data_IF_475691199123
#
_entry.id   IF_475691199123
#
_cell.length_a   1.000
_cell.length_b   1.000
_cell.length_c   1.000
_cell.angle_alpha   90.00
_cell.angle_beta   90.00
_cell.angle_gamma   90.00
#
_symmetry.space_group_name_H-M   'P 1'
#
loop_
_entity.id
_entity.type
_entity.pdbx_description
1 polymer ?
#
# COMPACT_ATOMS: atom_id res chain seq x y z
N UNK A 1 -23.08 14.32 -11.19
CA UNK A 1 -23.38 14.83 -10.06
C UNK A 1 -21.68 14.67 -9.46
N UNK A 2 -20.58 14.95 -9.09
CA UNK A 2 -19.21 14.74 -8.25
C UNK A 2 -19.34 14.30 -6.90
N UNK A 3 -19.76 13.58 -6.58
CA UNK A 3 -19.69 13.74 -5.06
C UNK A 3 -18.37 14.26 -4.87
N UNK A 4 -18.66 15.20 -3.17
CA UNK A 4 -17.85 15.20 -2.89
C UNK A 4 -17.00 14.50 -2.10
N UNK A 5 -15.51 14.73 -2.01
CA UNK A 5 -14.63 13.57 -1.50
C UNK A 5 -14.63 13.51 -0.05
N UNK A 6 -14.77 12.53 0.51
CA UNK A 6 -15.11 12.71 2.52
C UNK A 6 -13.99 11.60 3.34
N UNK A 7 -13.23 11.03 2.11
CA UNK A 7 -12.12 10.16 2.28
C UNK A 7 -11.23 9.82 1.43
N UNK A 8 -9.91 9.81 1.65
CA UNK A 8 -8.71 9.28 1.06
C UNK A 8 -7.77 8.14 1.51
N UNK A 9 -7.98 6.53 0.82
CA UNK A 9 -7.25 5.81 1.62
C UNK A 9 -6.18 5.24 1.00
N UNK A 10 -4.95 4.83 1.24
CA UNK A 10 -3.87 4.53 0.74
C UNK A 10 -3.29 3.04 0.71
N UNK A 11 -3.22 3.15 -0.13
CA UNK A 11 -1.78 1.41 0.02
C UNK A 11 -0.70 2.09 0.88
N UNK A 12 0.36 1.42 1.42
CA UNK A 12 1.44 1.97 2.31
C UNK A 12 2.48 1.94 1.19
N UNK A 13 3.16 0.15 0.77
CA UNK A 13 4.49 -0.15 0.29
C UNK A 13 4.60 0.56 -1.29
N UNK A 14 4.90 1.52 -0.97
CA UNK A 14 5.51 2.64 -2.44
C UNK A 14 4.58 3.57 -3.07
N UNK A 15 3.43 3.34 -1.86
CA UNK A 15 2.47 4.51 -1.94
C UNK A 15 2.90 5.58 -1.01
N UNK A 16 3.12 5.56 -0.01
CA UNK A 16 3.22 6.14 1.69
C UNK A 16 4.84 6.15 1.87
N UNK A 17 5.10 5.04 1.42
CA UNK A 17 6.81 4.97 2.15
C UNK A 17 7.44 4.21 1.26
N UNK A 18 8.44 4.46 0.33
CA UNK A 18 9.77 3.43 -0.03
C UNK A 18 10.12 2.51 0.83
N UNK A 19 8.97 1.32 1.09
CA UNK A 19 10.26 0.19 1.41
C UNK A 19 10.69 -0.65 0.40
N UNK A 20 10.97 -0.81 -0.48
CA UNK A 20 11.59 -1.37 -1.38
C UNK A 20 13.19 -2.02 -0.95
N UNK A 21 13.73 -1.20 -0.56
CA UNK A 21 15.02 -1.58 -0.21
C UNK A 21 15.47 -2.16 1.14
N UNK A 22 14.32 -2.19 2.38
CA UNK A 22 14.06 -2.58 3.46
C UNK A 22 13.83 -3.97 2.80
N UNK A 23 12.47 -4.21 2.41
CA UNK A 23 12.24 -5.75 1.73
C UNK A 23 13.32 -6.39 0.83
N UNK A 24 14.52 -6.06 -0.12
CA UNK A 24 15.19 -6.38 -0.64
C UNK A 24 16.37 -6.49 0.33
N UNK A 25 16.69 -5.94 1.16
CA UNK A 25 17.98 -6.29 2.36
C UNK A 25 18.12 -7.43 2.90
N UNK A 26 16.05 -7.69 3.91
CA UNK A 26 15.50 -8.48 4.18
C UNK A 26 15.57 -9.35 3.64
N UNK A 27 15.06 -9.72 2.62
CA UNK A 27 14.80 -10.86 1.51
C UNK A 27 16.11 -11.55 1.01
N UNK A 28 17.18 -10.88 1.11
CA UNK A 28 18.55 -11.10 0.59
C UNK A 28 19.00 -12.06 1.95
N UNK A 29 19.14 -11.19 2.76
CA UNK A 29 19.10 -12.35 4.39
C UNK A 29 18.50 -13.67 4.07
N UNK A 30 17.17 -13.49 4.45
CA UNK A 30 16.41 -14.90 4.34
C UNK A 30 17.25 -15.92 3.17
N UNK A 31 17.23 -15.51 2.05
CA UNK A 31 18.08 -15.98 1.10
C UNK A 31 19.50 -16.60 1.27
N UNK A 32 20.33 -16.38 2.41
CA UNK A 32 21.50 -16.21 2.53
C UNK A 32 21.36 -17.62 3.67
N UNK A 33 20.60 -17.48 4.56
CA UNK A 33 20.06 -17.80 5.58
C UNK A 33 19.27 -19.23 5.10
N UNK A 34 18.62 -19.66 3.88
CA UNK A 34 18.18 -20.82 3.54
C UNK A 34 18.54 -21.53 2.04
N UNK A 35 20.01 -20.93 1.89
CA UNK A 35 20.61 -21.27 0.67
C UNK A 35 20.35 -21.23 -0.89
N UNK A 36 19.05 -20.09 -1.01
CA UNK A 36 18.08 -19.32 -1.72
C UNK A 36 18.95 -18.24 -3.04
N UNK A 37 18.13 -18.02 -3.95
CA UNK A 37 19.25 -17.46 -4.82
C UNK A 37 18.93 -15.69 -4.41
N UNK A 38 20.20 -14.69 -4.31
CA UNK A 38 20.08 -13.63 -3.82
C UNK A 38 18.94 -12.98 -5.53
N UNK A 39 17.80 -11.89 -4.70
CA UNK A 39 17.32 -11.11 -5.57
C UNK A 39 17.83 -9.90 -6.01
N UNK A 40 17.59 -9.17 -7.10
CA UNK A 40 17.77 -7.47 -7.33
C UNK A 40 16.43 -6.92 -6.64
N UNK A 41 16.64 -5.40 -6.71
CA UNK A 41 15.57 -4.63 -5.89
C UNK A 41 14.35 -4.63 -6.99
N UNK A 42 14.74 -4.73 -8.42
CA UNK A 42 13.71 -4.75 -9.29
C UNK A 42 12.80 -5.70 -9.56
N UNK A 43 13.11 -7.57 -9.03
CA UNK A 43 12.41 -8.75 -8.48
C UNK A 43 11.52 -8.27 -7.38
N UNK A 44 11.86 -7.65 -6.45
CA UNK A 44 11.17 -7.52 -5.10
C UNK A 44 10.07 -6.07 -5.52
N UNK A 45 10.75 -5.39 -6.61
CA UNK A 45 9.50 -4.23 -6.53
C UNK A 45 7.94 -4.91 -7.75
N UNK A 46 8.70 -5.95 -8.64
CA UNK A 46 7.43 -6.72 -9.29
C UNK A 46 6.74 -7.26 -8.23
N UNK A 47 7.25 -7.28 -6.94
CA UNK A 47 6.30 -8.33 -5.73
C UNK A 47 5.03 -7.83 -5.53
N UNK A 48 6.16 -6.60 -5.19
CA UNK A 48 5.39 -5.53 -4.18
C UNK A 48 3.83 -5.10 -4.32
N UNK A 49 2.73 -4.99 -3.46
CA UNK A 49 1.52 -5.19 -3.96
C UNK A 49 0.55 -6.96 -2.98
N UNK A 50 1.95 -7.89 -3.39
CA UNK A 50 1.40 -8.95 -3.33
C UNK A 50 0.89 -9.78 -1.19
N UNK A 51 0.54 -10.13 -1.43
CA UNK A 51 1.04 -10.85 0.06
C UNK A 51 2.46 -11.77 0.10
N UNK A 52 2.88 -11.69 1.24
CA UNK A 52 4.34 -12.16 1.27
C UNK A 52 4.76 -13.70 0.47
N UNK A 53 3.66 -14.80 1.06
CA UNK A 53 3.72 -15.99 0.39
C UNK A 53 3.48 -15.50 -1.13
N UNK A 54 2.94 -14.98 -1.82
CA UNK A 54 3.19 -14.82 -3.34
C UNK A 54 4.10 -14.06 -3.75
N UNK A 55 4.50 -13.42 -2.92
CA UNK A 55 6.19 -12.75 -3.34
C UNK A 55 6.96 -13.96 -3.04
N UNK A 56 7.28 -14.65 -2.37
CA UNK A 56 7.86 -15.37 -2.44
C UNK A 56 7.79 -16.37 -2.90
N UNK A 57 7.08 -17.19 -4.02
CA UNK A 57 6.45 -17.79 -4.93
C UNK A 57 7.26 -17.04 -6.32
N UNK A 58 6.79 -15.95 -6.29
CA UNK A 58 7.57 -15.20 -7.82
C UNK A 58 9.05 -15.23 -7.94
N UNK A 59 9.70 -14.64 -6.11
CA UNK A 59 11.36 -14.65 -6.32
C UNK A 59 11.70 -15.82 -6.48
N UNK A 60 11.66 -17.02 -5.36
CA UNK A 60 12.06 -18.46 -6.01
C UNK A 60 11.31 -19.67 -6.01
N UNK A 61 10.08 -19.30 -6.55
CA UNK A 61 9.16 -20.62 -7.02
C UNK A 61 8.46 -21.40 -6.22
N UNK A 62 8.37 -20.88 -4.74
CA UNK A 62 8.84 -22.00 -3.52
C UNK A 62 7.83 -20.84 -2.46
N UNK A 63 6.92 -21.59 -1.24
CA UNK A 63 7.06 -20.88 -0.33
C UNK A 63 6.76 -21.67 0.77
N UNK A 64 7.32 -21.56 1.97
CA UNK A 64 7.26 -22.56 3.49
C UNK A 64 7.16 -21.46 4.75
N UNK A 65 6.59 -22.35 5.49
CA UNK A 65 5.89 -21.32 6.82
C UNK A 65 7.68 -21.03 7.71
N UNK A 66 8.74 -21.86 8.05
CA UNK A 66 9.54 -22.10 8.10
C UNK A 66 10.34 -20.48 7.80
N UNK A 67 10.23 -20.46 6.47
CA UNK A 67 10.42 -18.89 6.17
C UNK A 67 10.18 -18.05 6.20
N UNK A 68 8.81 -17.82 6.48
CA UNK A 68 7.95 -16.77 6.79
C UNK A 68 7.88 -16.40 8.49
N UNK A 69 8.36 -17.79 9.41
CA UNK A 69 8.40 -17.61 10.62
C UNK A 69 9.62 -16.95 11.00
N UNK A 70 10.73 -17.31 10.31
CA UNK A 70 11.96 -17.12 10.87
C UNK A 70 12.19 -14.83 10.26
N UNK A 71 11.72 -15.21 9.02
CA UNK A 71 11.46 -13.49 8.98
C UNK A 71 10.79 -12.98 9.60
N UNK A 72 9.83 -12.99 10.06
CA UNK A 72 8.84 -12.53 11.42
C UNK A 72 9.25 -12.70 12.07
N UNK A 73 10.34 -13.30 13.10
CA UNK A 73 10.72 -13.36 14.03
C UNK A 73 12.08 -12.11 14.22
N UNK A 74 13.18 -12.57 12.74
CA UNK A 74 14.13 -11.98 13.22
C UNK A 74 14.74 -10.71 11.97
N UNK A 75 13.45 -10.40 10.93
CA UNK A 75 13.84 -9.23 9.83
C UNK A 75 12.95 -8.32 10.51
N UNK A 76 12.19 -8.67 11.17
CA UNK A 76 10.57 -7.50 11.04
C UNK A 76 11.32 -5.76 11.69
N UNK A 77 12.06 -6.24 12.86
CA UNK A 77 12.51 -4.85 13.34
C UNK A 77 13.71 -3.92 12.06
N UNK A 78 14.51 -5.23 11.32
CA UNK A 78 15.07 -4.77 10.29
C UNK A 78 14.45 -4.24 9.45
N UNK A 79 13.33 -4.67 8.78
CA UNK A 79 12.65 -4.07 7.72
C UNK A 79 11.94 -2.54 8.07
N UNK A 80 11.30 -2.72 9.09
CA UNK A 80 10.58 -1.12 9.64
C UNK A 80 11.71 -0.12 10.01
N UNK A 81 12.63 -0.47 10.06
CA UNK A 81 13.78 0.60 10.31
C UNK A 81 14.80 0.95 9.15
N UNK A 82 14.13 0.10 7.91
CA UNK A 82 14.91 0.12 6.73
C UNK A 82 13.91 1.18 5.61
N UNK A 83 11.90 1.35 6.29
CA UNK A 83 11.32 1.88 5.53
C UNK A 83 11.50 3.81 5.26
N UNK A 84 11.17 4.38 4.36
CA UNK A 84 11.50 5.60 4.20
C UNK A 84 10.14 6.12 3.90
N UNK A 85 9.59 7.18 4.62
CA UNK A 85 8.37 7.79 4.03
C UNK A 85 8.67 8.38 2.49
N UNK A 86 7.67 8.97 1.65
CA UNK A 86 7.90 9.40 1.09
C UNK A 86 7.96 11.39 0.95
N UNK A 87 8.47 12.04 0.23
CA UNK A 87 8.87 13.15 1.00
C UNK A 87 7.92 14.00 1.17
N UNK A 88 6.48 13.80 0.77
CA UNK A 88 5.50 14.86 0.66
C UNK A 88 4.17 14.38 1.67
N UNK A 89 4.85 13.04 2.02
CA UNK A 89 3.68 12.24 3.10
C UNK A 89 2.55 12.64 4.19
N UNK A 90 3.44 13.38 4.65
CA UNK A 90 3.09 13.65 6.16
C UNK A 90 2.00 14.88 5.64
N UNK A 91 2.67 15.55 4.98
CA UNK A 91 2.13 17.33 4.57
C UNK A 91 1.30 16.89 4.08
N UNK A 92 0.76 15.97 2.85
CA UNK A 92 -0.46 15.80 2.14
C UNK A 92 -1.07 14.88 3.34
N UNK A 93 -1.16 13.95 4.44
CA UNK A 93 -2.13 13.46 5.24
C UNK A 93 -2.19 14.85 6.04
N UNK A 94 -1.77 15.70 6.45
CA UNK A 94 -1.96 16.78 7.49
C UNK A 94 -3.07 17.78 6.74
N UNK A 95 -3.00 18.50 4.83
CA UNK A 95 -3.65 19.02 4.89
C UNK A 95 -5.06 17.97 4.16
N UNK A 96 -5.06 17.06 3.91
CA UNK A 96 -6.16 16.07 3.96
C UNK A 96 -7.06 15.94 5.22
N UNK A 97 -6.81 16.52 6.10
CA UNK A 97 -7.18 15.97 7.20
C UNK A 97 -7.97 17.82 8.08
N UNK A 98 -6.80 18.43 7.63
CA UNK A 98 -6.79 19.85 7.78
C UNK A 98 -8.42 20.46 6.82
N UNK A 99 -8.49 19.76 6.02
CA UNK A 99 -10.11 20.23 5.20
C UNK A 99 -11.07 18.92 5.70
N UNK A 100 -10.80 18.52 6.87
CA UNK A 100 -11.82 17.52 6.64
C UNK A 100 -11.63 15.88 6.27
N UNK A 101 -11.02 15.93 5.53
CA UNK A 101 -11.16 14.86 4.57
C UNK A 101 -10.64 13.63 5.81
N UNK A 102 -11.49 12.16 5.47
CA UNK A 102 -11.26 11.45 7.01
C UNK A 102 -10.03 10.29 5.77
N UNK A 103 -8.74 9.86 6.65
CA UNK A 103 -7.55 9.02 5.85
C UNK A 103 -7.42 7.78 6.40
N UNK A 104 -6.95 6.78 5.88
CA UNK A 104 -6.56 5.32 5.84
C UNK A 104 -5.99 4.86 5.16
N UNK A 105 -5.71 3.50 5.53
CA UNK A 105 -4.58 2.28 5.02
C UNK A 105 -5.18 1.52 4.73
N UNK A 106 -5.00 0.65 3.80
CA UNK A 106 -5.71 -0.69 3.16
C UNK A 106 -4.12 -1.00 2.15
N UNK A 107 -4.04 -2.46 2.86
CA UNK A 107 -2.77 -2.80 2.29
C UNK A 107 -2.48 -4.21 2.46
N UNK A 108 -2.01 -4.97 1.49
CA UNK A 108 -1.72 -6.34 1.57
C UNK A 108 -0.93 -7.21 2.80
N UNK A 109 -0.15 -6.10 3.14
CA UNK A 109 0.95 -6.40 4.83
C UNK A 109 -0.23 -6.81 5.35
N UNK A 110 0.31 -8.26 6.30
CA UNK A 110 0.03 -8.41 7.76
C UNK A 110 0.02 -8.02 9.00
N UNK A 111 -0.31 -7.22 9.39
CA UNK A 111 -0.31 -6.29 10.61
C UNK A 111 0.35 -5.08 10.30
N UNK A 112 -0.86 -4.13 9.16
CA UNK A 112 -0.20 -2.65 8.38
C UNK A 112 -0.11 -2.19 9.96
N UNK A 113 -0.97 -2.12 10.99
CA UNK A 113 -1.38 -0.82 11.82
C UNK A 113 0.35 -1.02 12.35
N UNK A 114 1.10 -2.04 12.93
CA UNK A 114 2.29 -1.75 13.19
C UNK A 114 3.58 -1.01 12.12
N UNK A 115 3.74 -1.13 10.87
CA UNK A 115 4.43 -0.58 10.09
C UNK A 115 3.82 1.12 10.15
N UNK A 116 2.42 1.27 10.46
CA UNK A 116 2.22 2.28 10.23
C UNK A 116 2.05 3.11 11.47
N UNK A 117 2.46 2.58 12.40
CA UNK A 117 2.89 2.71 13.97
C UNK A 117 4.40 3.34 13.81
N UNK A 118 5.63 2.63 13.24
CA UNK A 118 6.62 2.66 13.50
C UNK A 118 7.04 3.76 12.40
N UNK A 119 6.47 4.06 11.65
CA UNK A 119 6.29 5.69 10.97
C UNK A 119 6.07 7.03 11.79
N UNK A 120 5.42 6.92 12.78
CA UNK A 120 4.45 7.82 13.42
C UNK A 120 3.40 7.96 12.43
N UNK A 121 2.92 7.76 11.69
CA UNK A 121 1.37 7.95 10.94
C UNK A 121 0.08 7.55 11.84
N UNK A 122 0.37 6.96 12.87
CA UNK A 122 -1.35 6.65 13.56
C UNK A 122 -1.80 7.55 13.65
N UNK A 123 -1.07 8.69 14.03
CA UNK A 123 -2.33 10.30 14.23
C UNK A 123 -3.07 10.72 13.10
N UNK A 124 -2.26 10.21 11.95
CA UNK A 124 -3.28 10.77 10.52
C UNK A 124 -3.88 9.74 10.39
N UNK A 125 -4.39 8.75 10.55
CA UNK A 125 -5.13 7.33 10.29
C UNK A 125 -6.61 7.21 11.18
N UNK A 126 -7.37 7.82 10.75
CA UNK A 126 -9.02 6.87 11.06
C UNK A 126 -9.51 5.82 10.74
N UNK A 127 -8.74 5.18 9.71
CA UNK A 127 -8.45 3.27 9.88
C UNK A 127 -7.25 2.83 9.25
N UNK A 128 -7.41 1.86 9.77
CA UNK A 128 -5.68 1.02 8.89
C UNK A 128 -6.99 -0.61 8.50
N UNK A 129 -6.43 -1.11 7.34
CA UNK A 129 -7.17 -2.50 7.47
C UNK A 129 -5.81 -3.25 6.61
N UNK A 130 -5.65 -4.10 7.01
CA UNK A 130 -4.31 -4.87 6.82
C UNK A 130 -4.79 -6.37 6.60
N UNK A 131 -4.28 -7.07 5.88
CA UNK A 131 -4.62 -9.06 5.79
C UNK A 131 -4.76 -9.96 6.52
N UNK A 132 -4.78 -9.43 8.21
CA UNK A 132 -5.19 -10.15 9.15
C UNK A 132 -6.78 -9.56 9.33
N UNK A 133 -7.32 -8.66 8.83
CA UNK A 133 -8.58 -7.87 8.99
C UNK A 133 -9.60 -8.53 8.14
N UNK A 134 -8.68 -9.11 6.58
CA UNK A 134 -9.70 -9.54 5.77
C UNK A 134 -9.56 -11.18 5.59
N UNK A 135 -10.33 -12.11 4.81
CA UNK A 135 -10.20 -13.51 3.95
C UNK A 135 -9.59 -13.63 2.97
N UNK A 136 -9.79 -12.33 1.95
CA UNK A 136 -9.36 -11.96 0.49
C UNK A 136 -8.34 -10.82 0.84
N UNK A 137 -7.32 -11.09 -0.14
CA UNK A 137 -6.15 -10.45 -0.49
C UNK A 137 -6.53 -9.65 -1.68
N UNK A 138 -6.51 -8.04 -1.43
CA UNK A 138 -6.25 -7.40 -3.22
C UNK A 138 -5.60 -8.32 -4.04
N UNK A 139 -6.66 -7.97 -5.40
CA UNK A 139 -7.49 -6.72 -5.85
C UNK A 139 -8.71 -7.52 -5.23
N UNK A 140 -9.15 -8.18 -4.13
CA UNK A 140 -10.27 -8.68 -3.79
C UNK A 140 -10.91 -6.96 -3.20
N UNK A 141 -11.86 -6.35 -3.57
CA UNK A 141 -12.24 -5.51 -2.41
C UNK A 141 -12.58 -5.38 -1.18
N UNK A 142 -12.63 -6.66 -0.53
CA UNK A 142 -12.94 -6.95 0.97
C UNK A 142 -12.48 -5.84 1.57
N UNK A 143 -11.25 -5.56 1.82
CA UNK A 143 -10.35 -4.56 2.24
C UNK A 143 -11.18 -3.32 2.13
N UNK A 144 -11.39 -2.29 1.38
CA UNK A 144 -11.90 -1.51 0.89
C UNK A 144 -13.41 -1.29 1.60
N UNK A 145 -14.25 -2.06 0.99
CA UNK A 145 -15.63 -2.00 1.99
C UNK A 145 -15.31 -1.98 3.10
N UNK A 146 -14.56 -2.33 4.24
CA UNK A 146 -14.10 -2.43 5.38
C UNK A 146 -13.77 -1.14 6.03
N UNK A 147 -12.97 -0.62 5.21
CA UNK A 147 -12.49 0.60 5.69
C UNK A 147 -13.45 1.63 5.35
N UNK A 148 -14.34 1.65 3.57
CA UNK A 148 -15.38 2.48 3.66
C UNK A 148 -16.53 2.51 4.51
N UNK A 149 -16.60 1.48 5.23
CA UNK A 149 -18.13 1.24 6.34
C UNK A 149 -17.32 1.80 7.65
N UNK A 150 -15.90 1.52 7.80
CA UNK A 150 -15.80 1.98 8.83
C UNK A 150 -15.42 3.97 9.07
N UNK A 151 -14.97 3.74 7.88
CA UNK A 151 -14.78 5.04 7.97
C UNK A 151 -16.57 6.53 7.86
N UNK A 152 -17.75 5.83 7.49
CA UNK A 152 -18.78 6.00 7.57
C UNK A 152 -19.40 6.64 6.06
N UNK A 153 -18.65 6.61 5.25
CA UNK A 153 -18.67 7.17 4.11
C UNK A 153 -19.33 6.13 2.63
N UNK A 154 -19.74 6.51 1.42
CA UNK A 154 -20.43 5.76 0.59
C UNK A 154 -18.80 5.92 -0.59
N UNK A 155 -19.07 4.53 -1.22
CA UNK A 155 -17.92 4.61 -2.13
C UNK A 155 -17.33 5.64 -2.72
N UNK A 156 -18.90 5.63 -3.67
CA UNK A 156 -18.47 7.17 -4.61
C UNK A 156 -17.99 8.52 -3.44
N UNK A 157 -17.70 8.59 -2.33
CA UNK A 157 -17.21 9.43 -1.64
C UNK A 157 -15.48 9.25 -0.98
N UNK A 158 -15.18 8.24 -1.23
CA UNK A 158 -13.83 7.25 -1.43
C UNK A 158 -12.72 7.40 -1.99
N UNK A 159 -11.67 7.91 -2.22
CA UNK A 159 -10.58 7.40 -3.33
C UNK A 159 -9.65 6.49 -2.32
N UNK A 160 -9.07 5.63 -3.07
CA UNK A 160 -8.09 4.73 -3.23
C UNK A 160 -6.63 5.00 -3.82
N UNK A 161 -5.81 5.21 -3.12
CA UNK A 161 -4.37 6.15 -3.66
C UNK A 161 -3.61 4.49 -3.71
N UNK A 162 -2.35 4.09 -5.03
CA UNK A 162 -2.04 2.98 -5.05
C UNK A 162 -1.05 2.89 -5.96
N UNK A 163 0.03 2.00 -6.09
CA UNK A 163 1.10 1.77 -6.89
C UNK A 163 0.99 0.87 -7.88
N UNK A 164 0.31 0.28 -7.95
CA UNK A 164 -0.23 -0.95 -8.78
C UNK A 164 -1.56 -1.19 -9.29
N UNK A 165 -1.23 -2.37 -9.94
CA UNK A 165 -2.54 -2.37 -11.15
C UNK A 165 -3.72 -2.85 -10.16
N UNK A 166 -2.83 -3.95 -9.04
CA UNK A 166 -3.54 -4.84 -7.99
C UNK A 166 -4.33 -3.89 -6.80
N UNK A 167 -3.87 -2.36 -7.47
CA UNK A 167 -4.79 -1.49 -5.75
C UNK A 167 -6.18 -0.71 -7.00
N UNK A 168 -5.58 -0.61 -8.47
CA UNK A 168 -6.62 -0.57 -8.98
C UNK A 168 -7.50 -0.92 -9.37
N UNK A 169 -7.54 -2.25 -9.78
CA UNK A 169 -8.65 -3.36 -9.46
C UNK A 169 -9.17 -3.37 -8.32
N UNK A 170 -8.81 -3.20 -7.55
CA UNK A 170 -9.45 -3.43 -6.08
C UNK A 170 -10.47 -1.95 -6.31
N UNK A 171 -10.03 -0.73 -5.97
CA UNK A 171 -10.68 0.17 -6.62
C UNK A 171 -12.01 0.52 -7.40
N UNK A 172 -11.75 -0.55 -8.58
CA UNK A 172 -12.39 -0.69 -9.63
C UNK A 172 -13.80 -1.95 -8.95
N UNK A 173 -13.45 -2.63 -8.58
CA UNK A 173 -13.90 -3.69 -7.53
C UNK A 173 -14.69 -3.26 -6.49
N UNK A 174 -14.15 -2.16 -5.96
CA UNK A 174 -15.02 -2.31 -4.94
C UNK A 174 -16.18 -0.54 -5.44
N UNK A 175 -16.16 -0.21 -6.52
CA UNK A 175 -16.44 0.83 -7.03
C UNK A 175 -15.89 2.74 -6.44
N UNK A 176 -15.04 2.14 -6.01
CA UNK A 176 -14.16 3.45 -5.25
C UNK A 176 -13.35 4.46 -6.96
N UNK A 177 -13.62 5.44 -6.87
CA UNK A 177 -12.43 6.46 -7.80
C UNK A 177 -10.72 5.67 -7.19
N UNK A 178 -10.10 4.97 -8.15
CA UNK A 178 -8.60 4.91 -7.70
C UNK A 178 -7.77 6.16 -8.69
N UNK A 179 -6.74 6.39 -8.03
CA UNK A 179 -5.71 7.13 -8.29
C UNK A 179 -4.28 6.41 -7.90
N UNK A 180 -4.06 6.56 -9.09
CA UNK A 180 -2.14 5.30 -9.34
C UNK A 180 -0.92 6.30 -8.70
N UNK A 181 0.09 5.91 -8.15
CA UNK A 181 1.05 6.61 -7.94
C UNK A 181 2.26 5.48 -9.02
N UNK A 182 2.90 6.57 -9.83
CA UNK A 182 4.06 6.40 -10.21
C UNK A 182 5.32 6.01 -9.64
N UNK A 183 5.16 6.14 -8.36
CA UNK A 183 6.09 5.36 -7.13
C UNK A 183 6.86 4.03 -7.19
N UNK A 184 6.08 3.14 -7.67
CA UNK A 184 6.49 1.62 -7.45
C UNK A 184 6.66 1.16 -8.94
N UNK A 185 6.15 -0.07 -9.41
CA UNK A 185 6.55 -0.52 -10.69
C UNK A 185 5.99 -0.52 -12.06
N UNK A 186 4.72 0.59 -12.05
CA UNK A 186 3.72 0.56 -12.77
C UNK A 186 4.35 2.19 -13.19
N UNK A 187 3.99 2.38 -14.70
CA UNK A 187 4.07 3.25 -15.10
C UNK A 187 2.60 3.99 -15.72
N UNK A 188 2.40 5.00 -15.90
CA UNK A 188 1.13 5.96 -16.26
C UNK A 188 -0.07 5.16 -16.97
N UNK A 189 0.98 4.51 -18.48
CA UNK A 189 0.26 3.68 -18.54
C UNK A 189 -0.42 2.07 -18.50
N UNK A 190 0.40 1.79 -17.79
CA UNK A 190 0.00 0.75 -17.07
C UNK A 190 -0.94 0.68 -15.69
N UNK A 191 -1.23 1.77 -14.90
CA UNK A 191 -2.17 2.28 -14.42
C UNK A 191 -2.99 2.64 -14.42
N UNK A 192 -3.37 2.95 -15.86
CA UNK A 192 -4.41 3.80 -16.35
C UNK A 192 -5.20 2.58 -17.06
N UNK A 193 -4.66 1.86 -17.83
CA UNK A 193 -5.34 0.30 -18.14
C UNK A 193 -5.50 -0.44 -17.23
N UNK A 194 -5.23 -0.78 -16.22
CA UNK A 194 -5.80 -1.53 -14.65
C UNK A 194 -7.23 -0.58 -14.28
N UNK A 195 -7.54 0.65 -14.72
CA UNK A 195 -8.55 1.42 -13.87
C UNK A 195 -8.31 2.46 -13.44
N UNK A 196 -7.16 3.73 -13.18
CA UNK A 196 -6.88 4.55 -12.71
C UNK A 196 -8.04 5.70 -13.19
N UNK A 197 -8.51 6.26 -12.65
CA UNK A 197 -9.61 7.36 -12.22
C UNK A 197 -8.58 8.76 -12.65
N UNK A 198 -6.98 8.92 -11.91
CA UNK A 198 -6.00 9.69 -12.56
C UNK A 198 -4.79 8.83 -11.83
N UNK A 199 -3.79 9.28 -12.43
CA UNK A 199 -2.38 8.89 -12.43
C UNK A 199 -1.82 10.09 -11.83
N UNK A 200 -0.74 10.07 -10.75
CA UNK A 200 0.09 10.98 -10.24
C UNK A 200 1.21 10.42 -9.79
N UNK A 201 2.55 11.58 -10.14
CA UNK A 201 3.62 11.01 -10.03
C UNK A 201 4.78 11.74 -8.12
N UNK A 202 3.60 12.37 -7.66
CA UNK A 202 3.96 12.82 -6.91
C UNK A 202 2.66 12.80 -5.52
N UNK A 203 2.69 12.38 -4.49
CA UNK A 203 1.54 12.40 -3.58
C UNK A 203 1.24 13.78 -3.54
N UNK A 204 2.18 14.88 -3.32
CA UNK A 204 1.58 16.27 -3.30
C UNK A 204 0.39 16.85 -4.51
N UNK A 205 0.45 15.99 -5.16
CA UNK A 205 -0.64 16.36 -6.88
C UNK A 205 -2.02 15.81 -5.68
N UNK A 206 -2.04 14.67 -5.29
CA UNK A 206 -3.20 13.94 -4.49
C UNK A 206 -4.52 15.25 -4.26
N UNK A 207 -4.10 16.02 -3.16
CA UNK A 207 -4.81 17.20 -2.58
C UNK A 207 -5.95 18.18 -3.53
N UNK A 208 -4.79 18.24 -4.61
CA UNK A 208 -5.37 19.47 -5.70
C UNK A 208 -6.25 18.22 -6.80
N UNK A 209 -6.59 17.12 -6.79
CA UNK A 209 -7.62 16.56 -7.66
C UNK A 209 -8.86 16.80 -6.72
N UNK A 210 -9.17 17.18 -5.19
CA UNK A 210 -10.10 17.66 -4.56
C UNK A 210 -10.50 18.93 -4.43
N UNK A 211 -9.66 19.98 -5.11
CA UNK A 211 -9.91 21.62 -4.93
C UNK A 211 -8.91 21.79 -3.98
N UNK A 212 -8.04 21.03 -3.01
CA UNK A 212 -7.25 21.96 -2.35
C UNK A 212 -5.63 22.37 -2.40
N UNK A 213 -5.35 23.11 -2.21
CA UNK A 213 -4.51 24.73 -3.13
C UNK A 213 -3.89 24.18 -2.32
#
# INVERSE_FOLDING_TARGET
MTNETKAVIFDFDMTLADSSYAIHHCSNLLARKFGLKEISREVVLAGIGLPIEDCWRLYWGDFKDEWLSYYRNEFRGVEQTGIRLFPNTVAVLEKLRGAGIKTGVVSNRRFASRVVESMNLTPYMDVIVGLEDVTNAKPDPEALFKAVGKLGVGAGEAVYVGDTDIDMQTAVAAVVRGVGMTTGNFDEEGLAAAGAWRVCSDLIEVPGLFGLK
#
